data_IF_799419549412
#
_entry.id   IF_799419549412
#
_cell.length_a   1.000
_cell.length_b   1.000
_cell.length_c   1.000
_cell.angle_alpha   90.00
_cell.angle_beta   90.00
_cell.angle_gamma   90.00
#
_symmetry.space_group_name_H-M   'P 1'
#
loop_
_entity.id
_entity.type
_entity.pdbx_description
1 polymer ?
#
# COMPACT_ATOMS: atom_id res chain seq x y z
N UNK A 1 8.25 -8.37 3.61
CA UNK A 1 6.99 -7.59 3.89
C UNK A 1 6.08 -8.48 4.29
N UNK A 2 5.04 -9.32 4.14
CA UNK A 2 4.09 -10.16 4.61
C UNK A 2 4.39 -10.47 6.39
N UNK A 3 5.42 -10.84 7.11
CA UNK A 3 6.15 -11.37 7.89
C UNK A 3 6.01 -10.01 9.18
N UNK A 4 6.48 -9.19 8.43
CA UNK A 4 6.53 -7.46 8.50
C UNK A 4 5.37 -6.97 9.44
N UNK A 5 4.57 -7.17 8.12
CA UNK A 5 3.22 -6.73 8.38
C UNK A 5 2.54 -6.99 9.59
N UNK A 6 2.38 -8.29 9.52
CA UNK A 6 1.62 -9.20 10.46
C UNK A 6 1.73 -8.88 12.07
N UNK A 7 3.37 -8.80 11.89
CA UNK A 7 3.84 -8.93 13.63
C UNK A 7 3.68 -7.61 14.03
N UNK A 8 4.06 -6.63 13.10
CA UNK A 8 4.45 -4.97 13.29
C UNK A 8 3.20 -3.95 13.56
N UNK A 9 2.45 -4.32 12.78
CA UNK A 9 1.33 -3.81 11.78
C UNK A 9 -0.06 -3.65 12.15
N UNK A 10 -0.68 -3.67 13.80
CA UNK A 10 -2.22 -4.65 13.89
C UNK A 10 -3.11 -3.67 13.63
N UNK A 11 -2.79 -2.91 12.69
CA UNK A 11 -3.84 -1.64 12.11
C UNK A 11 -3.67 -1.54 10.95
N UNK A 12 -3.32 -2.67 10.46
CA UNK A 12 -3.12 -3.18 8.97
C UNK A 12 -4.30 -4.07 8.55
N UNK A 13 -5.67 -3.83 7.86
CA UNK A 13 -7.01 -4.43 7.90
C UNK A 13 -6.44 -5.59 6.86
N UNK A 14 -6.02 -5.26 5.46
CA UNK A 14 -5.75 -6.21 4.67
C UNK A 14 -4.48 -5.67 3.76
N UNK A 15 -3.50 -7.13 3.66
CA UNK A 15 -2.08 -6.96 2.90
C UNK A 15 -2.36 -8.29 2.17
N UNK A 16 -2.44 -8.37 1.20
CA UNK A 16 -2.49 -9.61 0.14
C UNK A 16 -2.12 -9.14 -1.62
N UNK A 17 -1.58 -10.35 -1.88
CA UNK A 17 -0.61 -10.32 -2.68
C UNK A 17 -1.31 -11.33 -4.12
N UNK A 18 -1.80 -11.01 -5.09
CA UNK A 18 -2.51 -11.40 -6.38
C UNK A 18 -1.78 -11.27 -7.57
N UNK A 19 -1.55 -12.57 -8.08
CA UNK A 19 -0.33 -12.36 -9.59
C UNK A 19 -1.60 -13.42 -10.35
N UNK A 20 -1.34 -13.09 -11.53
CA UNK A 20 -2.52 -13.50 -12.77
C UNK A 20 -1.42 -14.73 -12.85
N UNK A 21 -1.97 -15.89 -14.20
CA UNK A 21 -1.98 -17.12 -14.80
C UNK A 21 -0.35 -17.19 -14.84
N UNK A 22 0.28 -16.00 -15.46
CA UNK A 22 1.00 -15.95 -16.40
C UNK A 22 2.27 -15.75 -15.74
N UNK A 23 2.34 -15.23 -14.44
CA UNK A 23 3.21 -14.59 -13.26
C UNK A 23 3.91 -13.09 -13.67
N UNK A 24 3.53 -12.30 -14.74
CA UNK A 24 3.86 -11.50 -15.35
C UNK A 24 3.87 -10.42 -14.90
N UNK A 25 2.20 -10.13 -13.82
CA UNK A 25 1.42 -9.00 -13.07
C UNK A 25 0.92 -9.32 -11.99
N UNK A 26 1.25 -8.91 -10.37
CA UNK A 26 1.37 -8.77 -9.27
C UNK A 26 0.29 -7.47 -8.95
N UNK A 27 -0.75 -7.64 -8.05
CA UNK A 27 -0.98 -6.63 -7.48
C UNK A 27 -1.33 -6.87 -6.07
N UNK A 28 -1.10 -6.17 -5.67
CA UNK A 28 -1.38 -5.68 -3.60
C UNK A 28 -2.39 -5.21 -3.02
N UNK A 29 -3.09 -5.84 -2.76
CA UNK A 29 -3.68 -4.79 -1.83
C UNK A 29 -3.62 -4.73 -0.67
N UNK A 30 -4.03 -3.06 -0.31
CA UNK A 30 -3.79 -2.65 1.35
C UNK A 30 -4.95 -2.40 1.99
N UNK A 31 -5.02 -2.60 2.64
CA UNK A 31 -6.01 -1.90 3.83
C UNK A 31 -5.66 -1.33 4.97
N UNK A 32 -5.70 0.18 5.75
CA UNK A 32 -5.46 0.60 6.70
C UNK A 32 -6.58 0.61 7.23
N UNK A 33 -6.24 1.04 8.47
CA UNK A 33 -7.25 1.90 9.30
C UNK A 33 -7.34 3.64 9.33
N UNK A 34 -6.39 3.68 9.32
CA UNK A 34 -5.86 5.28 9.05
C UNK A 34 -4.43 5.44 8.51
N UNK A 35 -4.21 6.94 8.10
CA UNK A 35 -2.70 7.19 7.48
C UNK A 35 -2.03 7.09 8.20
N UNK A 36 -2.09 6.57 10.09
CA UNK A 36 -1.17 6.65 10.49
C UNK A 36 -0.42 5.14 10.82
N UNK A 37 -1.08 4.03 10.55
CA UNK A 37 -1.06 3.06 10.03
C UNK A 37 -0.28 2.58 9.20
N UNK A 38 -0.58 3.22 7.63
CA UNK A 38 0.25 3.18 6.42
C UNK A 38 1.24 4.02 6.70
N UNK A 39 1.39 5.34 7.09
CA UNK A 39 2.80 5.63 7.67
C UNK A 39 3.64 4.77 8.77
N UNK A 40 3.08 4.51 9.51
CA UNK A 40 3.82 2.77 9.92
C UNK A 40 4.34 1.84 9.38
N UNK A 41 3.53 1.30 8.04
CA UNK A 41 3.77 0.60 7.13
C UNK A 41 4.78 0.96 6.50
N UNK A 42 4.98 2.26 5.90
CA UNK A 42 6.10 2.50 5.61
C UNK A 42 7.38 2.76 6.03
N UNK A 43 7.08 3.61 6.90
CA UNK A 43 8.50 2.95 7.96
C UNK A 43 8.94 1.59 8.55
N UNK A 44 7.90 0.55 8.12
CA UNK A 44 8.37 -0.95 8.37
C UNK A 44 8.92 -1.39 7.70
N UNK A 45 8.58 -1.11 6.17
CA UNK A 45 8.65 -2.35 4.97
C UNK A 45 9.65 -0.96 4.16
N UNK A 46 9.19 0.28 4.17
CA UNK A 46 10.26 1.28 2.91
C UNK A 46 11.37 0.44 2.52
N UNK A 47 12.20 0.48 3.72
CA UNK A 47 13.76 -0.47 3.02
C UNK A 47 13.68 -1.24 2.29
N UNK A 48 12.55 -2.30 2.23
CA UNK A 48 12.84 -3.57 0.97
C UNK A 48 12.05 -2.84 -0.43
N UNK A 49 11.69 -1.32 -0.57
CA UNK A 49 11.52 -1.71 -1.98
C UNK A 49 12.31 -1.25 -2.98
N UNK A 50 13.78 -0.99 -2.54
CA UNK A 50 14.53 -1.06 -3.29
C UNK A 50 14.87 -2.09 -3.89
N UNK A 51 14.62 -3.59 -3.08
CA UNK A 51 14.64 -4.80 -3.57
C UNK A 51 13.29 -5.38 -4.54
N UNK A 52 12.51 -5.02 -4.22
CA UNK A 52 11.06 -5.21 -4.57
C UNK A 52 11.17 -4.86 -6.07
N UNK A 53 11.84 -3.24 -6.16
CA UNK A 53 12.10 -2.26 -7.45
C UNK A 53 12.64 -2.88 -8.96
N UNK A 54 13.96 -3.99 -7.83
CA UNK A 54 14.90 -4.17 -9.35
C UNK A 54 14.03 -5.71 -9.68
N UNK A 55 13.39 -6.02 -8.96
CA UNK A 55 12.66 -7.17 -9.36
C UNK A 55 11.50 -7.23 -10.14
N UNK A 56 10.71 -6.15 -10.09
CA UNK A 56 9.65 -5.44 -10.63
C UNK A 56 9.62 -4.13 -10.82
N UNK A 57 8.81 -3.75 -12.11
CA UNK A 57 8.27 -2.31 -12.06
C UNK A 57 7.22 -1.95 -11.70
N UNK A 58 7.02 -1.11 -10.70
CA UNK A 58 5.79 -0.99 -10.45
C UNK A 58 4.56 -0.12 -11.57
N UNK A 59 4.18 -0.04 -11.93
CA UNK A 59 2.98 0.34 -13.16
C UNK A 59 2.49 1.27 -12.89
N UNK A 60 1.83 1.08 -11.63
CA UNK A 60 0.43 2.02 -11.26
C UNK A 60 0.35 1.87 -9.90
N UNK A 61 0.10 2.61 -9.00
CA UNK A 61 -0.24 3.08 -7.26
C UNK A 61 -1.27 3.80 -7.34
N UNK A 62 -2.78 3.41 -6.80
CA UNK A 62 -3.83 4.12 -6.48
C UNK A 62 -4.44 4.18 -5.19
N UNK A 63 -4.46 5.50 -4.31
CA UNK A 63 -5.21 5.52 -2.84
C UNK A 63 -6.52 5.78 -3.01
N UNK A 64 -7.32 4.59 -2.44
CA UNK A 64 -8.80 5.18 -2.24
C UNK A 64 -9.10 5.99 -0.44
N UNK A 65 -9.46 6.49 -0.31
CA UNK A 65 -9.73 7.40 0.62
C UNK A 65 -9.33 8.79 0.98
N UNK A 66 -9.05 9.51 2.39
CA UNK A 66 -8.82 10.72 2.65
C UNK A 66 -7.65 10.69 3.50
N UNK A 67 -6.29 10.32 2.76
CA UNK A 67 -4.71 10.42 3.09
C UNK A 67 -4.68 11.79 3.75
N UNK A 68 -4.02 11.60 4.96
CA UNK A 68 -3.53 13.01 5.75
C UNK A 68 -2.19 13.70 4.35
N UNK A 69 -1.65 15.06 4.92
CA UNK A 69 -0.84 15.56 3.97
C UNK A 69 0.46 15.26 3.98
N UNK A 70 0.55 14.64 5.31
CA UNK A 70 2.10 13.88 5.57
C UNK A 70 2.08 12.57 4.56
N UNK A 71 1.11 11.64 4.59
CA UNK A 71 1.20 10.40 3.75
C UNK A 71 1.12 10.85 2.20
N UNK A 72 0.12 11.61 2.07
CA UNK A 72 0.64 12.29 0.69
C UNK A 72 2.06 12.46 0.20
N UNK A 73 2.55 13.27 1.12
CA UNK A 73 4.52 14.09 0.87
C UNK A 73 4.97 12.37 0.59
N UNK A 74 4.69 11.83 1.33
CA UNK A 74 5.72 10.37 1.56
C UNK A 74 5.34 9.42 0.63
N UNK A 75 4.23 9.30 -0.17
CA UNK A 75 3.79 8.72 -1.42
C UNK A 75 3.94 10.10 -2.84
N UNK A 76 4.21 10.91 -2.84
CA UNK A 76 4.75 12.02 -3.88
C UNK A 76 6.09 10.89 -4.95
N UNK A 77 6.94 10.17 -4.34
CA UNK A 77 7.99 9.77 -5.00
C UNK A 77 7.34 8.53 -6.07
N UNK A 78 6.16 7.80 -5.77
CA UNK A 78 5.44 6.86 -6.06
C UNK A 78 4.48 7.10 -7.40
N UNK A 79 3.95 8.15 -7.36
CA UNK A 79 3.25 8.61 -8.57
C UNK A 79 2.01 8.56 -8.41
N UNK A 80 1.50 8.24 -6.79
CA UNK A 80 0.04 7.60 -6.57
C UNK A 80 -0.69 8.64 -7.01
N UNK A 81 -1.95 7.70 -7.28
CA UNK A 81 -3.12 8.67 -7.70
C UNK A 81 -4.27 8.31 -6.92
N UNK A 82 -4.89 9.57 -6.85
CA UNK A 82 -5.91 9.68 -5.47
C UNK A 82 -7.78 9.79 -5.50
N UNK A 83 -8.41 8.56 -4.63
CA UNK A 83 -9.40 8.90 -5.25
C UNK A 83 -10.39 8.76 -3.76
N UNK A 84 -10.94 9.56 -4.17
CA UNK A 84 -11.94 10.30 -2.55
C UNK A 84 -13.17 9.44 -2.29
N UNK A 85 -13.78 9.04 -1.48
CA UNK A 85 -15.09 8.79 -0.62
C UNK A 85 -16.14 9.66 -1.54
N UNK A 86 -16.96 8.63 -2.39
CA UNK A 86 -18.33 9.33 -3.18
C UNK A 86 -19.53 8.82 -2.54
N UNK A 87 -19.38 7.28 -2.19
CA UNK A 87 -21.03 6.80 -2.11
C UNK A 87 -20.04 5.34 -1.41
N UNK A 88 -20.80 4.75 -0.42
CA UNK A 88 -20.73 3.02 -0.24
C UNK A 88 -21.16 2.63 0.68
N UNK A 89 -20.84 1.45 1.24
CA UNK A 89 -20.46 0.79 2.47
C UNK A 89 -19.77 0.10 2.70
N UNK A 90 -19.06 0.26 4.25
CA UNK A 90 -18.18 -0.74 4.45
C UNK A 90 -19.21 -1.67 5.93
N UNK A 91 -18.43 -2.80 6.07
CA UNK A 91 -18.83 -3.46 7.41
C UNK A 91 -17.27 -3.77 8.44
#
# INVERSE_FOLDING_TARGET
MIEVTKLREPDTLVYEWYINEDGTECHLLEKFKDSEAFLTHLGNVGHMFDTLFSLADMTRAKIYGNPSDELKQSLDPLGVEYFYPFNGVTR
#
